data_IF_497456978165
#
_entry.id   IF_497456978165
#
_cell.length_a   1.000
_cell.length_b   1.000
_cell.length_c   1.000
_cell.angle_alpha   90.00
_cell.angle_beta   90.00
_cell.angle_gamma   90.00
#
_symmetry.space_group_name_H-M   'P 1'
#
loop_
_entity.id
_entity.type
_entity.pdbx_description
1 polymer ?
#
# COMPACT_ATOMS: atom_id res chain seq x y z
N UNK A 1 -6.46 -3.60 13.99
CA UNK A 1 -6.06 -3.16 15.42
C UNK A 1 -6.04 -4.15 16.45
N UNK A 2 -5.41 -4.23 17.60
CA UNK A 2 -5.69 -5.62 18.56
C UNK A 2 -7.24 -5.56 18.61
N UNK A 3 -8.04 -5.08 18.54
CA UNK A 3 -9.64 -5.56 18.22
C UNK A 3 -10.16 -6.01 17.08
N UNK A 4 -9.28 -6.66 16.39
CA UNK A 4 -9.14 -7.03 14.75
C UNK A 4 -9.35 -5.99 13.62
N UNK A 5 -9.75 -6.31 12.45
CA UNK A 5 -9.31 -5.54 11.15
C UNK A 5 -10.51 -5.60 10.54
N UNK A 6 -11.10 -5.14 9.58
CA UNK A 6 -12.00 -5.01 8.38
C UNK A 6 -11.41 -4.54 7.45
N UNK A 7 -12.27 -4.46 5.98
CA UNK A 7 -12.38 -3.47 4.93
C UNK A 7 -13.26 -2.12 5.07
N UNK A 8 -12.22 -1.41 4.51
CA UNK A 8 -13.03 0.00 4.35
C UNK A 8 -12.67 0.39 2.77
N UNK A 9 -13.87 0.85 2.09
CA UNK A 9 -13.88 1.29 0.43
C UNK A 9 -14.01 -0.21 -0.49
N UNK A 10 -14.62 -0.01 -1.26
CA UNK A 10 -14.42 -0.74 -2.71
C UNK A 10 -14.78 -0.24 -3.90
N UNK A 11 -14.00 -0.46 -4.99
CA UNK A 11 -14.40 -0.03 -6.01
C UNK A 11 -14.22 -1.49 -7.16
N UNK A 12 -15.17 -1.40 -8.00
CA UNK A 12 -15.03 -2.19 -9.40
C UNK A 12 -13.78 -1.82 -10.31
N UNK A 13 -12.95 -2.79 -10.55
CA UNK A 13 -12.09 -2.83 -11.63
C UNK A 13 -13.03 -2.82 -13.34
N UNK A 14 -13.19 -2.22 -13.48
CA UNK A 14 -13.56 -2.33 -15.00
C UNK A 14 -12.57 -2.61 -16.40
N UNK A 15 -12.40 -3.79 -16.84
CA UNK A 15 -11.61 -3.63 -18.24
C UNK A 15 -11.87 -2.41 -19.15
N UNK A 16 -11.11 -2.40 -19.60
CA UNK A 16 -10.93 -1.42 -20.92
C UNK A 16 -12.26 -1.85 -21.78
N UNK A 17 -12.27 -2.94 -22.58
CA UNK A 17 -12.76 -3.85 -23.71
C UNK A 17 -14.58 -3.43 -23.04
N UNK A 18 -14.87 -2.97 -21.40
CA UNK A 18 -16.31 -2.86 -20.61
C UNK A 18 -16.68 -1.56 -20.70
N UNK A 19 -15.50 -0.72 -20.91
CA UNK A 19 -15.88 1.04 -20.81
C UNK A 19 -15.96 1.68 -21.83
N UNK A 20 -15.57 0.58 -22.96
CA UNK A 20 -15.54 0.83 -24.82
C UNK A 20 -16.92 0.42 -25.13
N UNK A 21 -18.09 0.06 -24.23
CA UNK A 21 -19.54 -0.73 -24.63
C UNK A 21 -19.79 -0.31 -24.01
N UNK A 22 -20.79 1.22 -24.38
CA UNK A 22 -21.75 2.06 -23.73
C UNK A 22 -22.80 1.53 -23.51
N UNK A 23 -23.42 0.47 -24.12
CA UNK A 23 -24.76 -0.06 -24.16
C UNK A 23 -24.97 -1.24 -23.39
N UNK A 24 -23.20 -1.86 -22.74
CA UNK A 24 -23.04 -2.74 -22.05
C UNK A 24 -23.11 -1.73 -20.15
N UNK A 25 -22.26 -1.14 -20.52
CA UNK A 25 -22.57 -0.28 -19.49
C UNK A 25 -23.61 0.09 -18.81
N UNK A 26 -24.29 0.31 -19.67
CA UNK A 26 -25.72 0.81 -19.40
C UNK A 26 -26.96 -0.52 -18.98
N UNK A 27 -26.44 -0.92 -19.88
CA UNK A 27 -27.27 -2.66 -19.18
C UNK A 27 -27.13 -2.90 -17.68
N UNK A 28 -25.90 -2.55 -17.38
CA UNK A 28 -25.51 -3.25 -16.31
C UNK A 28 -25.59 -2.39 -14.61
N UNK A 29 -26.42 -0.99 -15.36
CA UNK A 29 -26.55 -0.21 -14.58
C UNK A 29 -25.10 0.78 -14.49
N UNK A 30 -23.71 0.98 -14.94
CA UNK A 30 -22.58 1.29 -14.56
C UNK A 30 -22.73 2.84 -14.59
N UNK A 31 -22.48 3.68 -13.38
CA UNK A 31 -22.97 5.11 -13.61
C UNK A 31 -22.48 5.63 -15.34
N UNK A 32 -23.35 6.69 -15.23
CA UNK A 32 -23.20 7.89 -16.81
C UNK A 32 -21.19 8.01 -16.38
N UNK A 33 -20.49 8.28 -17.74
CA UNK A 33 -18.91 9.10 -17.27
C UNK A 33 -17.92 8.02 -16.81
N UNK A 34 -18.10 6.59 -16.58
CA UNK A 34 -17.41 5.77 -16.16
C UNK A 34 -16.17 5.73 -17.33
N UNK A 35 -15.18 5.94 -17.18
CA UNK A 35 -14.00 5.63 -17.78
C UNK A 35 -13.03 4.55 -17.19
N UNK A 36 -12.38 3.94 -18.34
CA UNK A 36 -11.35 2.77 -17.71
C UNK A 36 -10.39 3.43 -16.79
N UNK A 37 -10.08 2.85 -15.59
CA UNK A 37 -9.24 3.55 -14.67
C UNK A 37 -8.01 2.30 -14.32
N UNK A 38 -6.85 2.82 -13.95
CA UNK A 38 -5.77 1.57 -13.71
C UNK A 38 -6.34 0.87 -12.14
N UNK A 39 -5.47 -0.26 -12.00
CA UNK A 39 -5.85 -0.59 -10.68
C UNK A 39 -5.35 0.47 -9.69
N UNK A 40 -3.78 1.05 -9.75
CA UNK A 40 -3.22 1.48 -9.11
C UNK A 40 -3.76 3.48 -8.79
N UNK A 41 -4.91 3.80 -9.66
CA UNK A 41 -5.49 5.27 -9.68
C UNK A 41 -6.39 5.01 -8.75
N UNK A 42 -7.50 3.60 -9.13
CA UNK A 42 -8.36 3.10 -8.12
C UNK A 42 -8.13 2.94 -7.53
N UNK A 43 -7.29 2.33 -6.69
CA UNK A 43 -6.55 2.56 -5.25
C UNK A 43 -6.80 3.45 -4.51
N UNK A 44 -5.48 5.02 -5.29
CA UNK A 44 -5.03 6.58 -5.08
C UNK A 44 -6.49 7.01 -4.77
N UNK A 45 -7.03 6.73 -5.39
CA UNK A 45 -8.78 7.19 -5.22
C UNK A 45 -9.30 6.86 -4.19
N UNK A 46 -9.41 5.48 -3.66
CA UNK A 46 -9.77 5.09 -2.49
C UNK A 46 -8.96 5.84 -1.23
N UNK A 47 -7.72 5.39 -1.37
CA UNK A 47 -6.84 6.36 -0.51
C UNK A 47 -7.27 7.76 -0.14
N UNK A 48 -7.72 8.45 -1.51
CA UNK A 48 -7.89 9.85 -1.53
C UNK A 48 -9.49 9.69 -0.73
N UNK A 49 -10.24 9.44 -0.98
CA UNK A 49 -11.62 9.16 -0.15
C UNK A 49 -11.89 9.22 1.38
N UNK A 50 -10.80 8.06 2.29
CA UNK A 50 -10.18 7.99 3.04
C UNK A 50 -9.83 8.43 3.84
N UNK A 51 -8.47 9.42 3.26
CA UNK A 51 -8.36 10.60 3.87
C UNK A 51 -9.08 11.89 3.70
N UNK A 52 -9.58 11.95 3.05
CA UNK A 52 -10.68 12.89 2.97
C UNK A 52 -11.96 12.75 3.76
N UNK A 53 -12.46 11.38 4.31
CA UNK A 53 -13.48 11.61 4.95
C UNK A 53 -12.99 11.71 6.43
N UNK A 54 -11.78 11.80 6.88
CA UNK A 54 -10.83 12.25 7.83
C UNK A 54 -10.71 10.91 9.00
N UNK A 55 -11.23 9.59 8.14
CA UNK A 55 -10.67 8.07 8.34
C UNK A 55 -8.83 8.42 9.13
N UNK A 56 -9.24 7.95 10.30
CA UNK A 56 -7.78 8.23 11.67
C UNK A 56 -7.07 7.05 10.61
N UNK A 57 -6.32 7.65 9.68
CA UNK A 57 -4.99 7.03 9.02
C UNK A 57 -3.66 7.01 9.10
N UNK A 58 -2.67 6.29 9.88
CA UNK A 58 -1.43 6.91 9.92
C UNK A 58 -0.11 6.53 9.14
N UNK A 59 -0.77 5.41 8.69
CA UNK A 59 0.17 3.98 7.89
C UNK A 59 -0.22 3.56 6.28
N UNK A 60 0.18 3.32 5.15
CA UNK A 60 -0.02 2.78 3.96
C UNK A 60 0.54 1.30 4.05
N UNK A 61 0.83 -0.13 3.25
CA UNK A 61 1.47 -0.61 2.97
C UNK A 61 1.27 -1.35 2.02
N UNK A 62 1.83 -1.10 0.90
CA UNK A 62 1.36 -1.99 -0.45
C UNK A 62 2.71 -2.93 -0.63
N UNK A 63 2.00 -4.06 -1.06
CA UNK A 63 3.41 -5.11 -1.66
C UNK A 63 3.79 -4.64 -2.74
N UNK A 64 3.16 -4.43 -3.71
CA UNK A 64 3.95 -3.68 -4.81
C UNK A 64 2.78 -2.62 -5.78
N UNK A 65 3.84 -1.49 -6.33
CA UNK A 65 3.09 -0.16 -7.10
C UNK A 65 2.88 -0.53 -8.18
N UNK A 66 2.19 -0.22 -9.51
CA UNK A 66 2.38 0.02 -10.36
C UNK A 66 1.79 1.09 -11.09
N UNK A 67 2.70 2.13 -11.71
CA UNK A 67 2.30 2.57 -12.75
C UNK A 67 1.68 4.15 -12.76
N UNK A 68 1.60 4.54 -11.61
CA UNK A 68 1.35 5.97 -10.66
C UNK A 68 2.34 6.29 -9.77
N UNK A 69 2.31 7.68 -9.36
CA UNK A 69 3.12 8.03 -8.47
C UNK A 69 2.61 8.58 -6.97
N UNK A 70 2.17 7.04 -6.52
CA UNK A 70 1.31 6.93 -4.84
C UNK A 70 2.43 7.76 -3.84
N UNK A 71 3.34 7.18 -4.00
CA UNK A 71 4.05 7.93 -3.70
C UNK A 71 4.20 9.29 -2.82
N UNK A 72 3.95 9.89 -3.97
CA UNK A 72 3.92 11.70 -4.16
C UNK A 72 2.59 11.92 -3.49
N UNK A 73 1.89 11.03 -3.95
CA UNK A 73 0.08 11.62 -3.22
C UNK A 73 0.40 11.31 -1.73
N UNK A 74 1.03 9.96 -1.17
CA UNK A 74 1.05 9.86 0.22
C UNK A 74 1.89 10.68 0.93
N UNK A 75 3.15 11.42 0.36
CA UNK A 75 3.68 12.07 0.94
C UNK A 75 3.20 13.80 1.66
N UNK A 76 2.25 14.07 0.00
CA UNK A 76 1.27 15.18 0.53
C UNK A 76 -0.13 15.58 1.03
N UNK A 77 -0.38 13.85 1.51
CA UNK A 77 -0.87 13.75 2.66
C UNK A 77 -0.68 13.59 3.78
N UNK A 78 0.69 13.48 3.73
CA UNK A 78 1.70 13.47 5.27
C UNK A 78 1.36 12.14 5.42
N UNK A 79 1.01 11.18 4.95
CA UNK A 79 0.95 9.86 5.58
C UNK A 79 1.59 8.89 5.32
N UNK A 80 2.53 8.13 6.43
CA UNK A 80 3.38 6.94 6.57
C UNK A 80 3.33 6.15 5.40
N UNK A 81 4.35 5.53 4.74
CA UNK A 81 4.39 4.80 3.40
C UNK A 81 5.03 3.48 3.53
N UNK A 82 4.96 2.20 3.49
CA UNK A 82 6.03 1.12 3.17
C UNK A 82 5.26 0.46 1.55
N UNK A 83 5.53 0.54 0.71
CA UNK A 83 5.91 0.57 -0.69
C UNK A 83 6.46 -0.33 -1.37
N UNK A 84 6.07 -1.57 -1.84
CA UNK A 84 7.17 -2.41 -2.70
C UNK A 84 7.11 -1.42 -4.28
N UNK A 85 8.93 -2.12 -4.04
CA UNK A 85 9.63 -1.44 -5.44
C UNK A 85 10.33 -2.46 -6.15
N UNK A 86 10.69 -2.10 -7.38
CA UNK A 86 12.06 -3.12 -7.89
C UNK A 86 12.66 -2.62 -7.89
N UNK A 87 13.53 -3.37 -8.16
CA UNK A 87 15.26 -3.29 -8.01
C UNK A 87 16.01 -2.02 -8.52
N UNK A 88 15.22 -1.78 -9.85
CA UNK A 88 15.65 -0.83 -10.59
C UNK A 88 15.00 0.75 -9.89
N UNK A 89 14.40 0.66 -8.74
CA UNK A 89 13.64 1.94 -8.76
C UNK A 89 14.86 2.83 -8.10
N UNK A 90 14.60 4.08 -8.69
CA UNK A 90 15.87 4.91 -8.14
C UNK A 90 15.49 5.61 -7.14
N UNK A 91 16.09 6.23 -6.11
CA UNK A 91 16.35 7.04 -4.80
C UNK A 91 16.79 8.15 -5.23
N UNK A 92 15.94 9.45 -4.87
CA UNK A 92 16.37 10.41 -5.19
C UNK A 92 16.38 11.32 -4.08
N UNK A 93 17.63 11.82 -3.59
CA UNK A 93 17.36 12.55 -2.60
C UNK A 93 17.13 14.87 -3.03
N UNK A 94 15.63 14.71 -2.88
CA UNK A 94 15.33 16.37 -3.32
C UNK A 94 14.79 16.79 -2.44
N UNK A 95 15.27 17.85 -2.01
CA UNK A 95 15.57 19.26 -1.97
C UNK A 95 15.40 20.37 -3.02
N UNK A 96 14.56 21.36 -2.65
CA UNK A 96 14.26 22.80 -3.58
C UNK A 96 15.22 23.17 -4.59
N UNK A 97 16.28 23.12 -3.68
CA UNK A 97 17.75 23.73 -4.75
C UNK A 97 18.57 22.35 -5.00
N UNK A 98 18.55 21.10 -5.09
CA UNK A 98 19.10 20.06 -5.23
C UNK A 98 18.59 18.59 -5.05
N UNK A 99 19.08 17.67 -6.20
CA UNK A 99 18.74 16.71 -6.17
C UNK A 99 19.68 15.89 -6.51
N UNK A 100 19.95 14.94 -5.69
CA UNK A 100 21.01 13.41 -6.42
C UNK A 100 20.24 12.26 -6.17
N UNK A 101 20.98 11.55 -7.18
CA UNK A 101 20.42 10.28 -6.91
C UNK A 101 21.28 9.89 -6.09
N UNK A 102 20.50 8.71 -5.06
CA UNK A 102 21.19 7.90 -4.14
C UNK A 102 22.00 6.56 -5.09
N UNK A 103 20.88 6.02 -5.61
CA UNK A 103 21.09 4.99 -6.21
C UNK A 103 19.94 4.20 -6.75
N UNK A 104 19.78 2.20 -7.51
CA UNK A 104 18.80 2.11 -7.31
C UNK A 104 18.67 0.81 -5.87
N UNK A 105 17.72 0.80 -5.74
CA UNK A 105 17.03 -0.33 -4.56
C UNK A 105 17.98 -1.42 -4.63
N UNK A 106 18.55 -2.24 -5.60
CA UNK A 106 19.48 -3.06 -6.26
C UNK A 106 20.79 -2.50 -4.95
N UNK A 107 21.23 -1.39 -5.96
CA UNK A 107 22.93 -1.08 -5.63
C UNK A 107 23.01 -0.79 -3.78
N UNK A 108 21.85 0.10 -3.30
CA UNK A 108 21.84 0.29 -2.00
C UNK A 108 21.56 -0.97 -1.54
N UNK A 109 20.98 -1.99 -1.89
CA UNK A 109 21.00 -3.12 -0.99
C UNK A 109 22.29 -4.13 -0.95
N UNK A 110 22.63 -3.87 -1.99
CA UNK A 110 24.39 -4.73 -2.13
C UNK A 110 25.62 -3.99 -1.02
N UNK A 111 25.18 -2.91 -0.77
CA UNK A 111 26.18 -1.76 -0.06
C UNK A 111 25.65 -1.90 1.27
N UNK A 112 24.66 -2.60 1.40
CA UNK A 112 24.25 -2.79 3.46
C UNK A 112 25.38 -3.50 3.84
N UNK A 113 25.86 -3.10 4.97
CA UNK A 113 27.17 -3.73 5.80
C UNK A 113 26.41 -4.77 6.37
N UNK A 114 26.79 -6.42 6.91
CA UNK A 114 26.42 -7.40 7.15
C UNK A 114 25.94 -6.91 8.55
N UNK A 115 26.05 -6.12 9.19
CA UNK A 115 25.98 -6.19 10.90
C UNK A 115 24.59 -4.98 10.64
N UNK A 116 23.93 -4.69 9.87
CA UNK A 116 23.01 -3.81 9.63
C UNK A 116 21.69 -4.73 9.33
N UNK A 117 21.60 -6.11 9.11
CA UNK A 117 21.17 -6.63 8.71
C UNK A 117 20.57 -7.50 10.48
N UNK A 118 18.95 -7.43 10.16
CA UNK A 118 17.98 -7.81 11.65
C UNK A 118 17.63 -9.06 11.26
N UNK A 119 17.69 -10.10 12.03
CA UNK A 119 15.95 -10.85 12.64
C UNK A 119 15.03 -10.24 13.18
N UNK A 120 14.32 -9.88 12.47
CA UNK A 120 13.10 -9.05 13.05
C UNK A 120 11.86 -9.99 13.51
N UNK A 121 11.15 -10.48 14.32
CA UNK A 121 10.24 -11.12 14.99
C UNK A 121 9.54 -10.94 14.04
N UNK A 122 9.09 -12.54 13.09
CA UNK A 122 7.33 -12.45 12.68
C UNK A 122 6.59 -12.56 13.41
N UNK A 123 5.24 -12.41 12.62
CA UNK A 123 3.90 -13.39 13.63
C UNK A 123 4.21 -14.72 13.47
N UNK A 124 3.25 -14.98 14.86
CA UNK A 124 3.33 -16.21 14.81
C UNK A 124 3.14 -17.46 14.36
N UNK A 125 3.67 -17.92 13.74
CA UNK A 125 3.30 -19.21 12.72
C UNK A 125 3.99 -18.76 11.39
N UNK A 126 5.43 -17.95 11.32
CA UNK A 126 5.81 -17.76 9.89
C UNK A 126 7.57 -17.75 10.48
N UNK A 127 7.61 -19.16 10.00
CA UNK A 127 9.29 -19.68 10.42
C UNK A 127 9.86 -19.09 9.01
N UNK A 128 11.14 -18.39 9.07
CA UNK A 128 11.94 -18.36 8.46
C UNK A 128 12.96 -17.46 8.57
N UNK A 129 14.02 -17.58 8.20
CA UNK A 129 15.38 -17.60 7.78
C UNK A 129 16.07 -16.01 7.44
N UNK A 130 14.94 -15.26 7.27
CA UNK A 130 14.77 -13.65 6.92
C UNK A 130 15.33 -12.60 7.39
N UNK A 131 16.05 -11.94 6.43
CA UNK A 131 16.57 -11.02 7.15
C UNK A 131 16.12 -9.61 6.87
N UNK A 132 16.43 -8.54 7.50
CA UNK A 132 15.68 -7.54 7.30
C UNK A 132 16.86 -6.05 7.49
N UNK A 133 16.67 -5.45 6.70
CA UNK A 133 18.08 -3.80 7.23
C UNK A 133 16.90 -3.03 6.59
N UNK A 134 16.68 -1.25 7.06
CA UNK A 134 16.71 -0.34 7.14
C UNK A 134 17.77 0.55 6.61
N UNK A 135 17.27 1.46 5.41
CA UNK A 135 18.67 2.28 4.91
C UNK A 135 17.92 3.79 5.36
N UNK A 136 17.71 4.72 5.96
CA UNK A 136 16.88 5.93 6.09
C UNK A 136 18.45 6.47 4.99
N UNK A 137 17.55 7.86 4.52
CA UNK A 137 18.87 8.87 2.90
C UNK A 137 18.45 10.19 3.71
N UNK A 138 17.23 10.67 3.97
CA UNK A 138 17.42 11.62 4.60
C UNK A 138 15.89 12.29 5.50
N UNK A 139 16.03 13.06 6.64
CA UNK A 139 15.48 13.94 6.64
C UNK A 139 15.14 14.97 6.20
N UNK A 140 13.40 15.08 6.12
CA UNK A 140 13.18 16.24 4.79
C UNK A 140 12.05 16.96 5.48
N UNK A 141 11.32 17.97 5.81
CA UNK A 141 10.79 19.19 6.24
C UNK A 141 9.63 18.67 5.43
N UNK A 142 8.18 17.98 5.51
CA UNK A 142 7.21 17.70 5.40
C UNK A 142 5.82 18.97 4.67
N UNK A 143 6.60 20.29 5.72
CA UNK A 143 6.60 21.71 4.85
C UNK A 143 6.64 21.48 3.34
N UNK A 144 7.62 20.87 2.92
CA UNK A 144 8.06 21.05 1.63
C UNK A 144 7.05 20.18 0.78
N UNK A 145 5.84 20.05 0.88
CA UNK A 145 5.02 18.57 0.49
C UNK A 145 3.44 19.28 0.99
N UNK A 146 3.14 19.81 2.14
CA UNK A 146 1.95 20.65 2.56
C UNK A 146 2.17 21.31 3.66
N UNK A 147 2.49 22.51 3.27
CA UNK A 147 2.51 24.00 3.84
C UNK A 147 1.44 23.98 5.27
N UNK A 148 0.54 23.67 5.46
CA UNK A 148 -0.22 23.39 6.75
C UNK A 148 0.19 22.46 7.54
N UNK A 149 1.28 21.53 7.39
CA UNK A 149 2.06 20.75 8.40
C UNK A 149 3.52 20.99 8.45
N UNK A 150 3.65 20.56 9.66
CA UNK A 150 5.33 20.23 9.77
C UNK A 150 5.77 19.36 10.72
N UNK A 151 7.11 18.98 10.68
CA UNK A 151 7.80 17.96 11.20
C UNK A 151 8.58 17.46 10.48
N UNK A 152 9.97 16.92 10.91
CA UNK A 152 10.90 15.91 9.99
C UNK A 152 10.20 14.69 9.92
N UNK A 153 10.50 13.79 8.40
CA UNK A 153 10.20 13.23 7.86
C UNK A 153 11.13 12.55 7.43
N UNK A 154 11.65 10.98 7.02
CA UNK A 154 12.46 10.72 6.72
C UNK A 154 11.91 9.82 5.70
N UNK A 155 12.65 9.59 4.48
CA UNK A 155 12.66 8.97 2.97
C UNK A 155 13.91 8.15 3.13
N UNK A 156 13.73 6.85 3.21
CA UNK A 156 14.20 5.35 3.24
C UNK A 156 14.36 4.31 2.22
N UNK A 157 14.67 2.97 2.37
CA UNK A 157 14.65 1.81 1.68
C UNK A 157 14.40 0.85 3.09
N UNK A 158 13.42 0.05 3.08
CA UNK A 158 13.53 -1.05 3.81
C UNK A 158 13.38 -2.47 2.70
N UNK A 159 14.53 -3.02 3.07
CA UNK A 159 14.93 -4.54 2.51
C UNK A 159 14.61 -5.76 3.36
N UNK A 160 13.95 -6.77 2.37
CA UNK A 160 13.84 -7.83 2.91
C UNK A 160 15.03 -9.06 2.17
N UNK A 161 15.79 -10.26 2.85
CA UNK A 161 16.68 -11.01 2.34
C UNK A 161 16.35 -12.45 2.68
N UNK A 162 15.81 -13.16 1.76
CA UNK A 162 15.37 -14.37 2.43
C UNK A 162 16.30 -15.14 2.27
N UNK A 163 16.12 -17.02 2.77
CA UNK A 163 17.00 -17.73 3.06
C UNK A 163 17.72 -17.60 1.43
N UNK A 164 17.20 -17.73 0.52
CA UNK A 164 18.35 -17.74 -1.16
C UNK A 164 19.30 -16.70 -1.39
N UNK A 165 19.03 -15.95 -0.37
CA UNK A 165 19.92 -14.34 -0.66
C UNK A 165 19.45 -13.49 -1.77
N UNK A 166 17.78 -13.76 -1.83
CA UNK A 166 17.23 -12.82 -2.65
C UNK A 166 16.63 -11.60 -2.25
N UNK A 167 16.46 -10.54 -2.56
CA UNK A 167 15.72 -9.56 -1.79
C UNK A 167 14.63 -8.75 -2.63
N UNK A 168 13.89 -8.05 -1.55
CA UNK A 168 12.60 -7.88 -1.99
C UNK A 168 12.80 -6.15 -0.96
N UNK A 169 12.57 -5.00 -1.81
CA UNK A 169 12.94 -3.94 -2.07
C UNK A 169 11.58 -3.23 -1.37
N UNK A 170 11.14 -2.27 -0.61
CA UNK A 170 10.00 -0.98 -0.27
C UNK A 170 10.40 0.32 -0.08
N UNK A 171 10.37 1.00 -0.80
CA UNK A 171 10.16 2.62 -0.80
C UNK A 171 9.30 3.47 0.80
N UNK A 172 10.39 4.05 1.69
CA UNK A 172 9.18 4.16 3.17
C UNK A 172 9.48 6.01 2.86
N UNK A 173 8.67 6.56 3.72
CA UNK A 173 8.48 7.44 3.89
C UNK A 173 7.69 7.74 5.53
N UNK A 174 8.72 7.98 6.53
CA UNK A 174 8.14 8.29 7.68
C UNK A 174 8.47 9.17 8.79
N UNK A 175 7.49 9.58 9.77
CA UNK A 175 8.05 10.60 11.30
C UNK A 175 10.19 9.84 11.23
N UNK A 176 10.48 11.17 11.30
CA UNK A 176 11.99 11.24 11.48
C UNK A 176 12.00 10.31 12.82
N UNK A 177 13.39 9.45 12.70
CA UNK A 177 12.85 8.38 14.07
C UNK A 177 12.42 7.18 14.29
N UNK A 178 11.44 7.13 12.99
CA UNK A 178 11.15 5.74 13.12
C UNK A 178 11.70 4.66 12.75
N UNK A 179 11.70 3.54 13.63
CA UNK A 179 12.70 2.50 14.00
C UNK A 179 11.83 1.15 12.59
N UNK A 180 13.04 0.29 12.64
CA UNK A 180 12.89 -0.55 11.47
C UNK A 180 11.58 -1.60 12.06
N UNK A 181 11.51 -1.58 13.63
CA UNK A 181 10.29 -2.73 13.82
C UNK A 181 9.10 -2.48 13.49
N UNK A 182 8.99 -0.70 13.48
CA UNK A 182 7.87 -0.20 13.07
C UNK A 182 6.85 -0.11 11.39
N UNK A 183 8.38 0.07 10.87
CA UNK A 183 7.79 -0.45 9.52
C UNK A 183 8.18 -1.97 8.92
N UNK A 184 8.66 -2.37 9.62
CA UNK A 184 8.23 -4.09 9.19
C UNK A 184 6.78 -4.36 10.15
N UNK A 185 6.68 -3.95 10.78
CA UNK A 185 5.06 -4.16 11.74
C UNK A 185 4.31 -3.46 10.59
N UNK A 186 3.94 -2.53 10.15
CA UNK A 186 3.46 -1.68 8.97
C UNK A 186 3.13 -2.88 7.40
N UNK A 187 4.53 -3.05 6.85
CA UNK A 187 4.72 -4.09 6.60
C UNK A 187 4.05 -5.29 6.36
N UNK A 188 3.62 -6.11 7.68
CA UNK A 188 3.22 -6.99 7.86
C UNK A 188 1.54 -6.98 7.79
N UNK A 189 1.33 -5.62 7.58
CA UNK A 189 -0.47 -5.46 7.60
C UNK A 189 -0.68 -5.99 6.25
N UNK A 190 0.10 -5.78 4.97
CA UNK A 190 -0.47 -6.46 3.87
C UNK A 190 -0.31 -7.88 3.97
N UNK A 191 -0.05 -8.52 5.13
CA UNK A 191 -0.35 -10.50 5.10
C UNK A 191 -1.32 -10.34 5.73
N UNK A 192 -2.10 -9.51 6.70
CA UNK A 192 -3.71 -9.43 7.07
C UNK A 192 -4.27 -9.43 6.27
N UNK A 193 -4.39 -7.89 5.14
CA UNK A 193 -5.03 -8.13 4.19
C UNK A 193 -5.49 -8.85 3.20
N UNK A 194 -3.93 -9.66 2.90
CA UNK A 194 -4.46 -10.88 1.96
C UNK A 194 -4.54 -11.70 2.28
N UNK A 195 -4.50 -12.42 3.99
CA UNK A 195 -5.23 -13.65 4.44
C UNK A 195 -6.79 -13.20 4.88
N UNK A 196 -7.39 -11.88 5.34
CA UNK A 196 -8.57 -11.79 5.30
C UNK A 196 -9.44 -11.59 3.60
N UNK A 197 -8.44 -11.48 2.79
CA UNK A 197 -9.03 -11.34 1.36
C UNK A 197 -9.67 -12.97 1.17
N UNK A 198 -8.10 -13.56 1.44
CA UNK A 198 -8.79 -14.94 1.33
C UNK A 198 -9.94 -15.66 2.36
N UNK A 199 -9.99 -15.07 3.35
CA UNK A 199 -11.10 -15.80 4.00
C UNK A 199 -12.72 -14.79 3.42
N UNK A 200 -12.70 -13.91 3.02
CA UNK A 200 -13.99 -12.98 2.68
C UNK A 200 -14.13 -14.27 1.16
N UNK A 201 -13.17 -14.18 0.80
CA UNK A 201 -13.49 -15.05 -0.73
C UNK A 201 -13.92 -16.88 -0.43
N UNK A 202 -13.42 -17.48 0.36
CA UNK A 202 -13.67 -18.97 0.67
C UNK A 202 -14.80 -19.52 2.28
N UNK A 203 -15.34 -18.15 2.98
CA UNK A 203 -16.12 -18.25 3.58
C UNK A 203 -17.04 -17.62 3.90
N UNK A 204 -17.18 -16.20 3.07
CA UNK A 204 -17.94 -15.12 3.14
C UNK A 204 -18.26 -15.27 1.86
N UNK A 205 -18.00 -15.71 0.91
CA UNK A 205 -18.98 -15.44 -0.66
C UNK A 205 -18.10 -14.52 -1.70
N UNK A 206 -17.48 -14.00 -1.58
CA UNK A 206 -16.89 -12.35 -1.95
C UNK A 206 -16.75 -12.90 -3.13
N UNK A 207 -16.16 -13.99 -4.09
CA UNK A 207 -16.26 -14.75 -5.09
C UNK A 207 -17.80 -15.18 -5.61
N UNK A 208 -18.38 -15.64 -4.83
CA UNK A 208 -19.84 -16.59 -4.76
C UNK A 208 -20.65 -15.38 -5.16
N UNK A 209 -20.68 -14.51 -6.51
CA UNK A 209 -22.03 -13.55 -6.69
C UNK A 209 -22.21 -13.72 -7.96
N UNK A 210 -23.60 -13.77 -8.37
CA UNK A 210 -23.52 -13.38 -9.88
C UNK A 210 -24.60 -12.64 -10.35
N UNK A 211 -24.26 -11.28 -9.93
CA UNK A 211 -24.55 -10.09 -10.20
C UNK A 211 -24.47 -9.71 -10.95
N UNK A 212 -25.06 -8.95 -11.90
CA UNK A 212 -25.07 -8.36 -13.05
C UNK A 212 -24.81 -7.09 -13.32
N UNK A 213 -24.84 -6.49 -12.30
CA UNK A 213 -25.92 -5.12 -12.23
C UNK A 213 -24.48 -4.16 -11.50
N UNK A 214 -24.16 -3.40 -11.39
CA UNK A 214 -23.14 -2.19 -10.58
C UNK A 214 -24.07 -2.60 -9.22
N UNK A 215 -25.22 -2.17 -8.90
CA UNK A 215 -25.77 -1.66 -7.97
C UNK A 215 -25.57 -3.35 -6.97
N UNK A 216 -25.83 -4.21 -7.66
CA UNK A 216 -25.97 -5.64 -7.38
C UNK A 216 -24.28 -5.82 -6.48
N UNK A 217 -23.30 -5.90 -7.62
CA UNK A 217 -22.04 -5.90 -6.88
C UNK A 217 -21.99 -5.46 -5.64
N UNK A 218 -21.97 -4.07 -5.65
CA UNK A 218 -22.01 -3.08 -4.67
C UNK A 218 -22.57 -2.93 -3.11
N UNK A 219 -24.15 -4.28 -3.39
CA UNK A 219 -24.62 -4.26 -2.09
C UNK A 219 -24.12 -5.42 -1.59
N UNK A 220 -23.55 -6.74 -2.96
CA UNK A 220 -22.70 -7.94 -2.45
C UNK A 220 -21.73 -7.59 -1.73
N UNK A 221 -20.73 -6.75 -2.44
CA UNK A 221 -19.35 -6.62 -1.65
C UNK A 221 -19.35 -5.86 0.14
N UNK A 222 -20.22 -5.12 0.00
CA UNK A 222 -20.77 -4.23 1.43
C UNK A 222 -21.11 -5.58 2.33
N UNK A 223 -21.92 -5.95 2.01
CA UNK A 223 -22.46 -7.08 2.97
C UNK A 223 -21.49 -8.02 3.22
N UNK A 224 -20.70 -8.97 2.37
CA UNK A 224 -19.18 -9.11 2.31
C UNK A 224 -18.36 -8.91 3.68
N UNK A 225 -18.32 -7.25 3.07
CA UNK A 225 -17.39 -6.61 4.17
C UNK A 225 -17.80 -6.34 5.51
N UNK A 226 -18.87 -6.39 5.65
CA UNK A 226 -19.69 -6.10 7.01
C UNK A 226 -19.70 -7.24 7.94
N UNK A 227 -20.04 -8.53 7.41
CA UNK A 227 -20.14 -10.12 7.65
C UNK A 227 -18.51 -10.41 8.35
N UNK A 228 -17.53 -9.71 7.81
CA UNK A 228 -15.94 -9.69 7.80
C UNK A 228 -15.54 -9.09 8.91
N UNK A 229 -15.95 -7.67 9.20
CA UNK A 229 -15.78 -7.00 10.09
C UNK A 229 -16.84 -7.69 11.46
N UNK A 230 -17.89 -8.54 10.97
CA UNK A 230 -18.37 -9.25 12.60
C UNK A 230 -17.82 -10.53 13.08
N UNK A 231 -17.24 -11.33 12.42
CA UNK A 231 -16.42 -11.91 12.58
C UNK A 231 -14.89 -12.28 13.07
N UNK A 232 -14.16 -11.32 12.52
CA UNK A 232 -12.66 -10.56 12.96
C UNK A 232 -12.81 -10.19 14.55
N UNK A 233 -14.00 -9.90 15.13
CA UNK A 233 -13.88 -9.19 16.54
C UNK A 233 -13.77 -10.28 17.55
#
# INVERSE_FOLDING_TARGET
SRHGHAFIDRALYLPRAWTEDSARLARAHVPVGATFTTKSRMALDMIARTVGADVPLSWIAVDHVWGVDIEMALRRWCKGYVVGVSASHNFFLTRPAFSQQVGTAEDIARSVHPSQWRSLPLQEGLQGSETWAYCPFADLDVAEYDNARSGLWTAGLLIRRDANHAFRYFSTWSPAGTEIETLFAVRQCCKIAEDGLGAAKSELGLEHNETRSWHGWHRHVSLVMLAYAMVQT
#
